data_IF_742787413796
#
_entry.id   IF_742787413796
#
_cell.length_a   1.000
_cell.length_b   1.000
_cell.length_c   1.000
_cell.angle_alpha   90.00
_cell.angle_beta   90.00
_cell.angle_gamma   90.00
#
_symmetry.space_group_name_H-M   'P 1'
#
loop_
_entity.id
_entity.type
_entity.pdbx_description
1 polymer ?
#
# COMPACT_ATOMS: atom_id res chain seq x y z
N UNK A 1 38.25 -56.44 42.31
CA UNK A 1 37.24 -55.41 41.85
C UNK A 1 36.35 -54.17 43.08
N UNK A 2 36.88 -52.94 42.87
CA UNK A 2 36.43 -51.68 43.29
C UNK A 2 35.43 -50.56 42.23
N UNK A 3 34.46 -50.75 41.60
CA UNK A 3 34.13 -49.95 40.35
C UNK A 3 33.72 -48.46 41.20
N UNK A 4 34.41 -47.68 40.75
CA UNK A 4 33.83 -45.91 40.81
C UNK A 4 33.47 -46.07 39.76
N UNK A 5 31.87 -45.90 40.34
CA UNK A 5 31.11 -45.16 39.69
C UNK A 5 31.37 -43.68 39.61
N UNK A 6 31.58 -42.82 38.52
CA UNK A 6 31.45 -41.30 39.09
C UNK A 6 30.06 -41.21 38.33
N UNK A 7 29.24 -40.52 39.29
CA UNK A 7 27.32 -40.12 39.02
C UNK A 7 27.92 -39.25 37.05
N UNK A 8 26.66 -39.84 36.57
CA UNK A 8 25.99 -39.69 35.13
C UNK A 8 25.20 -38.14 35.59
N UNK A 9 25.08 -37.39 34.89
CA UNK A 9 24.03 -36.54 34.94
C UNK A 9 23.53 -35.44 35.97
N UNK A 10 24.21 -34.11 36.12
CA UNK A 10 23.31 -33.30 35.95
C UNK A 10 23.27 -32.38 34.95
N UNK A 11 21.66 -32.31 34.23
CA UNK A 11 20.98 -31.44 33.18
C UNK A 11 21.85 -30.25 32.94
N UNK A 12 22.24 -30.63 30.97
CA UNK A 12 22.53 -29.61 30.41
C UNK A 12 20.84 -28.59 30.29
N UNK A 13 21.08 -28.12 31.45
CA UNK A 13 19.58 -26.95 30.94
C UNK A 13 20.52 -26.06 29.85
N UNK A 14 19.74 -25.77 28.74
CA UNK A 14 19.45 -25.57 27.60
C UNK A 14 18.81 -24.55 27.55
N UNK A 15 18.43 -23.48 29.07
CA UNK A 15 18.61 -21.92 29.28
C UNK A 15 18.73 -21.36 28.18
N UNK A 16 18.40 -20.93 27.53
CA UNK A 16 18.47 -19.90 26.82
C UNK A 16 18.45 -18.67 27.59
N UNK A 17 19.78 -18.11 28.16
CA UNK A 17 19.85 -16.91 28.79
C UNK A 17 18.78 -16.11 28.98
N UNK A 18 17.79 -15.65 29.82
CA UNK A 18 17.03 -14.46 29.31
C UNK A 18 17.67 -13.00 28.85
N UNK A 19 18.88 -13.09 28.80
CA UNK A 19 19.51 -11.66 28.31
C UNK A 19 19.20 -11.80 26.76
N UNK A 20 19.75 -13.14 26.28
CA UNK A 20 19.82 -13.48 24.97
C UNK A 20 17.72 -13.25 24.59
N UNK A 21 17.02 -13.88 25.15
CA UNK A 21 15.92 -13.02 24.33
C UNK A 21 15.29 -11.93 24.71
N UNK A 22 16.19 -11.27 25.87
CA UNK A 22 15.99 -9.74 25.87
C UNK A 22 16.28 -9.08 24.56
N UNK A 23 17.72 -9.33 24.18
CA UNK A 23 18.14 -8.64 23.00
C UNK A 23 17.70 -9.33 21.63
N UNK A 24 17.43 -10.71 21.56
CA UNK A 24 16.43 -11.02 20.29
C UNK A 24 15.06 -10.14 20.64
N UNK A 25 14.22 -10.25 21.31
CA UNK A 25 12.89 -9.38 21.32
C UNK A 25 13.19 -8.05 21.09
N UNK A 26 14.39 -7.16 21.50
CA UNK A 26 15.05 -5.75 21.23
C UNK A 26 15.04 -5.98 19.52
N UNK A 27 16.12 -6.74 19.07
CA UNK A 27 16.48 -6.71 17.80
C UNK A 27 14.95 -6.54 16.98
N UNK A 28 14.35 -7.85 17.01
CA UNK A 28 12.86 -8.29 16.03
C UNK A 28 11.79 -6.73 16.71
N UNK A 29 12.13 -5.78 17.58
CA UNK A 29 11.40 -4.76 17.81
C UNK A 29 11.91 -3.75 16.47
N UNK A 30 12.83 -3.66 16.52
CA UNK A 30 14.11 -2.72 15.87
C UNK A 30 13.63 -2.64 14.45
N UNK A 31 13.60 -4.13 14.04
CA UNK A 31 13.46 -4.46 12.74
C UNK A 31 11.80 -4.56 12.15
N UNK A 32 11.44 -4.61 12.88
CA UNK A 32 9.61 -4.24 12.90
C UNK A 32 9.43 -3.21 12.55
N UNK A 33 9.97 -2.14 13.51
CA UNK A 33 10.31 -0.48 13.46
C UNK A 33 10.59 -0.09 11.99
N UNK A 34 11.61 -0.62 11.40
CA UNK A 34 11.91 -0.08 10.35
C UNK A 34 11.35 -0.51 9.39
N UNK A 35 10.98 -1.92 9.30
CA UNK A 35 9.81 -2.42 8.52
C UNK A 35 9.01 -1.31 8.07
N UNK A 36 7.70 -0.93 9.33
CA UNK A 36 7.18 0.27 9.16
C UNK A 36 7.47 1.38 9.34
N UNK A 37 8.40 1.55 9.49
CA UNK A 37 9.05 3.06 8.93
C UNK A 37 9.20 3.32 7.44
N UNK A 38 10.30 2.25 7.09
CA UNK A 38 10.46 2.18 5.49
C UNK A 38 9.11 2.13 4.54
N UNK A 39 8.31 1.28 4.91
CA UNK A 39 7.19 1.62 4.21
C UNK A 39 6.43 2.29 4.51
N UNK A 40 6.05 3.54 5.82
CA UNK A 40 5.29 4.50 5.56
C UNK A 40 5.84 5.98 4.78
N UNK A 41 7.02 5.64 4.70
CA UNK A 41 8.11 6.98 4.04
C UNK A 41 7.94 6.30 2.44
N UNK A 42 8.25 5.24 2.26
CA UNK A 42 7.66 4.85 0.86
C UNK A 42 6.24 5.04 0.43
N UNK A 43 5.39 4.78 1.17
CA UNK A 43 4.03 5.13 1.11
C UNK A 43 3.68 6.79 0.92
N UNK A 44 4.05 7.67 1.98
CA UNK A 44 3.93 9.19 2.47
C UNK A 44 4.33 10.03 1.90
N UNK A 45 5.84 9.93 1.30
CA UNK A 45 6.50 10.75 1.02
C UNK A 45 7.07 10.48 -0.64
N UNK A 46 6.81 9.34 -1.42
CA UNK A 46 7.16 9.10 -3.05
C UNK A 46 5.98 9.07 -3.61
N UNK A 47 4.82 8.07 -2.90
CA UNK A 47 3.52 8.10 -4.25
C UNK A 47 2.79 8.92 -3.54
N UNK A 48 2.79 9.87 -2.30
CA UNK A 48 2.23 10.76 -1.70
C UNK A 48 2.10 11.98 -3.17
N UNK A 49 3.07 12.83 -3.78
CA UNK A 49 3.01 13.52 -4.31
C UNK A 49 2.80 13.27 -6.07
N UNK A 50 2.25 12.35 -6.57
CA UNK A 50 1.96 11.52 -7.59
C UNK A 50 0.31 11.53 -7.46
N UNK A 51 0.30 10.63 -6.66
CA UNK A 51 -1.38 10.66 -5.41
C UNK A 51 -2.26 12.14 -5.93
N UNK A 52 -1.68 12.92 -5.13
CA UNK A 52 -2.61 14.23 -4.86
C UNK A 52 -2.29 14.69 -6.45
N UNK A 53 -1.69 15.01 -7.43
CA UNK A 53 -1.69 15.41 -8.54
C UNK A 53 -2.86 14.72 -9.46
N UNK A 54 -3.35 13.36 -9.71
CA UNK A 54 -4.35 13.10 -9.90
C UNK A 54 -5.57 13.36 -9.00
N UNK A 55 -5.86 13.01 -7.72
CA UNK A 55 -6.81 12.94 -6.68
C UNK A 55 -7.31 15.19 -7.08
N UNK A 56 -6.32 15.72 -6.92
CA UNK A 56 -6.63 17.01 -7.17
C UNK A 56 -7.33 17.83 -8.73
N UNK A 57 -7.09 17.17 -9.89
CA UNK A 57 -7.48 17.42 -11.04
C UNK A 57 -9.46 17.42 -10.91
N UNK A 58 -10.18 18.88 -11.42
CA UNK A 58 -11.09 19.20 -11.59
C UNK A 58 -11.90 18.10 -12.57
N UNK A 59 -12.75 17.31 -12.30
CA UNK A 59 -13.38 16.94 -13.12
C UNK A 59 -14.33 18.20 -13.91
N UNK A 60 -14.04 18.12 -15.99
CA UNK A 60 -14.91 19.12 -16.23
C UNK A 60 -16.30 19.03 -15.88
N UNK A 61 -16.91 20.17 -16.04
CA UNK A 61 -18.10 20.12 -15.94
C UNK A 61 -19.06 19.79 -14.58
N UNK A 62 -18.24 19.67 -13.75
CA UNK A 62 -19.08 19.22 -12.21
C UNK A 62 -18.51 19.80 -11.36
N UNK A 63 -17.64 21.00 -10.99
CA UNK A 63 -16.58 21.30 -10.45
C UNK A 63 -16.15 20.37 -8.97
N UNK A 64 -16.26 19.39 -8.70
CA UNK A 64 -15.63 18.58 -8.09
C UNK A 64 -14.22 17.86 -9.22
N UNK A 65 -13.56 17.29 -7.79
CA UNK A 65 -11.87 16.57 -7.85
C UNK A 65 -12.34 15.48 -8.44
N UNK A 66 -11.18 14.95 -8.80
CA UNK A 66 -11.20 13.24 -9.23
C UNK A 66 -11.49 12.85 -7.70
N UNK A 67 -10.80 13.15 -6.81
CA UNK A 67 -11.43 12.44 -5.36
C UNK A 67 -12.45 12.57 -4.93
N UNK A 68 -13.14 13.32 -4.75
CA UNK A 68 -14.17 14.01 -4.77
C UNK A 68 -15.54 13.21 -5.60
N UNK A 69 -15.69 13.33 -6.80
CA UNK A 69 -16.15 12.47 -7.92
C UNK A 69 -16.26 11.67 -8.54
N UNK A 70 -15.00 10.70 -8.24
CA UNK A 70 -14.83 9.40 -8.64
C UNK A 70 -15.50 8.27 -8.72
N UNK A 71 -16.28 7.84 -7.24
CA UNK A 71 -16.91 7.26 -6.69
C UNK A 71 -18.52 7.38 -7.21
N UNK A 72 -18.84 8.30 -7.50
CA UNK A 72 -20.43 8.97 -7.99
C UNK A 72 -20.17 8.61 -9.25
N UNK A 73 -19.03 9.22 -10.46
CA UNK A 73 -18.85 8.78 -11.57
C UNK A 73 -18.86 7.30 -12.10
N UNK A 74 -18.77 6.80 -11.03
CA UNK A 74 -18.31 4.83 -11.58
C UNK A 74 -20.03 4.65 -11.81
N UNK A 75 -20.37 4.59 -10.42
CA UNK A 75 -21.73 4.68 -10.08
C UNK A 75 -22.69 5.09 -10.71
N UNK A 76 -22.37 6.39 -11.82
CA UNK A 76 -23.47 6.91 -12.89
C UNK A 76 -23.51 6.07 -13.75
N UNK A 77 -22.23 5.79 -14.46
CA UNK A 77 -21.79 4.74 -15.81
C UNK A 77 -22.38 3.23 -15.20
N UNK A 78 -23.00 2.81 -13.90
CA UNK A 78 -23.55 1.63 -13.76
C UNK A 78 -22.78 0.39 -13.21
N UNK A 79 -21.79 1.14 -12.64
CA UNK A 79 -20.69 -0.05 -11.46
C UNK A 79 -21.14 0.43 -10.01
N UNK A 80 -21.62 -0.87 -9.99
CA UNK A 80 -21.53 -1.17 -8.01
C UNK A 80 -20.53 -1.13 -7.46
N UNK A 81 -20.15 -0.49 -6.94
CA UNK A 81 -18.72 -0.57 -6.18
C UNK A 81 -19.37 -1.43 -4.59
N UNK A 82 -18.97 -2.54 -4.20
CA UNK A 82 -18.67 -3.29 -3.11
C UNK A 82 -18.08 -2.51 -1.92
N UNK A 83 -18.82 -2.07 -1.14
CA UNK A 83 -18.42 -1.40 0.45
C UNK A 83 -17.86 -2.73 2.09
N UNK A 84 -18.86 -3.80 1.55
CA UNK A 84 -18.52 -5.11 2.56
C UNK A 84 -17.39 -5.92 2.32
N UNK A 85 -16.48 -5.35 3.17
CA UNK A 85 -14.96 -6.06 3.06
C UNK A 85 -13.93 -4.99 2.64
N UNK A 86 -13.73 -5.20 1.40
CA UNK A 86 -12.88 -3.65 0.48
C UNK A 86 -13.16 -2.86 0.56
N UNK A 87 -12.64 -1.73 1.03
CA UNK A 87 -12.87 -0.37 1.02
C UNK A 87 -12.32 0.14 0.25
N UNK A 88 -12.92 0.96 -1.11
CA UNK A 88 -12.19 1.55 -2.23
C UNK A 88 -11.08 2.39 -1.44
N UNK A 89 -10.10 1.92 -2.41
CA UNK A 89 -8.50 2.75 -1.87
C UNK A 89 -7.76 3.42 -2.99
N UNK A 90 -7.32 4.22 -3.15
CA UNK A 90 -5.65 4.89 -3.54
C UNK A 90 -4.58 4.34 -3.64
N UNK A 91 -3.67 3.72 -4.64
CA UNK A 91 -2.23 3.35 -3.93
C UNK A 91 -1.70 4.31 -5.40
N UNK A 92 -0.28 4.29 -5.75
CA UNK A 92 0.78 4.41 -6.61
C UNK A 92 1.74 3.49 -6.15
N UNK A 93 2.60 3.13 -7.80
CA UNK A 93 3.38 2.18 -8.11
C UNK A 93 4.23 2.86 -8.91
N UNK A 94 5.64 3.23 -8.93
CA UNK A 94 6.58 3.36 -9.17
C UNK A 94 7.00 2.65 -10.73
N UNK A 95 7.08 2.97 -11.93
CA UNK A 95 6.72 2.01 -13.09
C UNK A 95 8.51 2.11 -13.75
N UNK A 96 8.90 3.37 -13.93
CA UNK A 96 9.98 3.68 -14.30
C UNK A 96 10.49 5.35 -13.50
N UNK A 97 11.80 5.45 -13.76
CA UNK A 97 12.01 6.55 -12.67
C UNK A 97 11.92 7.79 -12.74
N UNK A 98 10.98 8.43 -12.24
CA UNK A 98 10.07 9.56 -12.44
C UNK A 98 8.83 9.02 -12.80
N UNK A 99 8.27 8.17 -13.23
CA UNK A 99 6.71 7.64 -14.05
C UNK A 99 6.31 6.79 -12.59
N UNK A 100 4.96 7.70 -12.84
CA UNK A 100 3.94 6.39 -10.77
C UNK A 100 2.99 6.08 -12.34
N UNK A 101 2.38 5.21 -11.92
CA UNK A 101 1.04 4.89 -12.21
C UNK A 101 -0.08 4.75 -10.79
N UNK A 102 -0.81 5.44 -10.76
CA UNK A 102 -1.93 6.49 -9.88
C UNK A 102 -3.46 5.57 -10.01
N UNK A 103 -3.65 4.42 -8.88
CA UNK A 103 -4.74 3.60 -9.44
C UNK A 103 -5.66 3.97 -8.28
N UNK A 104 -7.44 4.70 -8.48
CA UNK A 104 -7.98 3.89 -7.58
C UNK A 104 -8.48 2.73 -7.85
N UNK A 105 -8.53 1.82 -6.67
CA UNK A 105 -8.93 0.17 -6.69
C UNK A 105 -10.11 0.57 -5.85
N UNK A 106 -11.10 -0.70 -6.63
CA UNK A 106 -12.76 -0.89 -5.80
C UNK A 106 -12.81 -2.22 -6.26
N UNK A 107 -14.21 -2.77 -5.77
CA UNK A 107 -14.38 -3.94 -5.89
C UNK A 107 -15.89 -3.94 -6.42
N UNK A 108 -16.14 -4.71 -7.28
CA UNK A 108 -17.51 -4.84 -7.76
C UNK A 108 -17.85 -6.50 -7.68
N UNK A 109 -18.85 -6.41 -6.90
CA UNK A 109 -19.54 -7.59 -6.48
C UNK A 109 -18.29 -8.63 -5.65
N UNK A 110 -17.34 -9.65 -6.24
CA UNK A 110 -16.30 -9.64 -5.39
C UNK A 110 -15.04 -9.80 -6.72
N UNK A 111 -14.67 -9.07 -7.64
CA UNK A 111 -13.73 -8.77 -8.18
C UNK A 111 -13.26 -7.26 -8.03
N UNK A 112 -11.31 -7.60 -7.70
CA UNK A 112 -11.40 -6.28 -7.81
C UNK A 112 -10.80 -5.40 -9.34
N UNK A 113 -11.32 -4.15 -8.99
CA UNK A 113 -10.79 -3.80 -10.59
C UNK A 113 -10.17 -2.05 -9.69
N UNK A 114 -9.94 -1.24 -11.12
CA UNK A 114 -9.35 -0.35 -10.98
C UNK A 114 -9.40 0.72 -11.74
N UNK A 115 -9.11 2.29 -11.59
CA UNK A 115 -9.23 3.11 -13.07
C UNK A 115 -7.48 3.98 -12.86
N UNK A 116 -6.84 3.92 -13.45
CA UNK A 116 -5.37 4.22 -13.56
C UNK A 116 -5.40 5.39 -14.20
N UNK A 117 -3.70 6.18 -13.82
CA UNK A 117 -3.52 7.34 -14.46
C UNK A 117 -2.08 7.20 -14.58
N UNK A 118 -1.22 7.44 -15.40
CA UNK A 118 0.22 7.90 -15.19
C UNK A 118 0.59 9.05 -15.18
N UNK A 119 1.42 9.37 -14.37
CA UNK A 119 2.19 10.73 -13.77
C UNK A 119 3.54 10.92 -14.04
N UNK A 120 3.58 12.09 -14.61
CA UNK A 120 5.83 12.07 -14.81
C UNK A 120 5.73 13.09 -14.53
N UNK A 121 6.81 12.87 -13.09
CA UNK A 121 7.02 13.96 -11.88
C UNK A 121 7.90 15.05 -12.91
N UNK A 122 9.06 14.90 -13.65
CA UNK A 122 9.50 15.32 -14.08
C UNK A 122 9.04 17.03 -14.89
N UNK A 123 7.73 16.11 -15.86
CA UNK A 123 6.94 17.10 -16.63
C UNK A 123 5.33 17.89 -15.61
N UNK A 124 5.12 17.10 -14.61
CA UNK A 124 3.77 17.29 -13.94
C UNK A 124 3.00 16.82 -14.86
N UNK A 125 3.19 15.99 -15.89
CA UNK A 125 1.91 15.78 -16.61
C UNK A 125 1.57 14.33 -15.99
N UNK A 126 -0.04 14.27 -16.15
CA UNK A 126 -0.97 13.32 -15.77
C UNK A 126 -1.77 12.99 -17.46
N UNK A 127 -1.66 11.15 -17.20
CA UNK A 127 -1.87 10.75 -18.57
C UNK A 127 -3.18 9.79 -18.14
N UNK A 128 -4.59 9.64 -18.52
CA UNK A 128 -5.41 8.91 -18.12
C UNK A 128 -4.97 7.51 -18.64
N UNK A 129 -4.73 6.13 -18.31
CA UNK A 129 -4.90 5.27 -18.75
C UNK A 129 -6.35 4.37 -18.56
N UNK A 130 -6.92 3.74 -20.05
CA UNK A 130 -7.76 3.10 -20.34
C UNK A 130 -9.04 4.12 -20.38
N UNK A 131 -10.18 3.14 -20.92
CA UNK A 131 -11.47 4.17 -21.55
C UNK A 131 -12.09 5.17 -20.36
N UNK A 132 -12.54 4.11 -18.96
CA UNK A 132 -13.08 5.04 -17.52
C UNK A 132 -12.71 6.50 -17.70
N UNK A 133 -10.97 6.03 -17.20
CA UNK A 133 -9.80 7.08 -16.98
C UNK A 133 -10.43 8.45 -18.01
N UNK A 134 -10.11 8.16 -19.09
CA UNK A 134 -10.55 8.72 -19.97
C UNK A 134 -11.46 9.84 -20.25
N UNK A 135 -12.91 9.08 -20.05
CA UNK A 135 -13.80 9.55 -19.82
C UNK A 135 -14.30 10.48 -18.60
N UNK A 136 -13.72 9.96 -17.68
CA UNK A 136 -13.23 10.89 -16.56
C UNK A 136 -12.46 11.55 -16.63
N UNK A 137 -11.63 11.76 -17.24
CA UNK A 137 -10.73 13.14 -17.56
C UNK A 137 -11.46 14.12 -18.51
N UNK A 138 -11.99 13.74 -19.29
CA UNK A 138 -13.00 14.12 -20.18
C UNK A 138 -14.02 14.90 -19.87
N UNK A 139 -14.74 14.61 -18.67
CA UNK A 139 -16.05 15.35 -18.10
C UNK A 139 -17.41 14.52 -18.74
N UNK A 140 -17.10 12.73 -19.77
CA UNK A 140 -17.90 12.41 -20.36
C UNK A 140 -18.79 11.06 -20.05
#
# INVERSE_FOLDING_TARGET
MTGEVKPQDEDEESGVSPLRIAVSVGIAAVLLFAVAFFGYYQFAHRAGPPMDLVKEHRIPGTGETIEEGIEAFLEDGGVKIAREGFKPRWGAEETEDDVWVVSFVFEVGREARWVSWRVYEDSGKVQPSGEVARELWEGR
#
